data_IF_797605546308
#
_entry.id   IF_797605546308
#
_cell.length_a   1.000
_cell.length_b   1.000
_cell.length_c   1.000
_cell.angle_alpha   90.00
_cell.angle_beta   90.00
_cell.angle_gamma   90.00
#
_symmetry.space_group_name_H-M   'P 1'
#
loop_
_entity.id
_entity.type
_entity.pdbx_description
1 polymer ?
#
# COMPACT_ATOMS: atom_id res chain seq x y z
N UNK A 1 -4.64 20.81 37.45
CA UNK A 1 -4.56 20.78 36.06
C UNK A 1 -5.01 19.89 35.64
N UNK A 2 -4.59 18.67 35.49
CA UNK A 2 -5.16 17.62 34.45
C UNK A 2 -7.08 17.57 34.87
N UNK A 3 -7.16 17.74 35.71
CA UNK A 3 -8.88 16.97 36.09
C UNK A 3 -9.63 18.26 34.94
N UNK A 4 -9.04 19.77 34.79
CA UNK A 4 -10.19 20.20 34.23
C UNK A 4 -9.87 20.20 32.66
N UNK A 5 -8.84 19.42 32.22
CA UNK A 5 -8.77 19.47 30.90
C UNK A 5 -9.69 18.30 30.28
N UNK A 6 -9.71 16.97 31.19
CA UNK A 6 -9.86 16.04 31.08
C UNK A 6 -11.63 16.09 30.66
N UNK A 7 -12.25 17.34 31.56
CA UNK A 7 -13.37 17.61 31.22
C UNK A 7 -14.11 17.88 30.10
N UNK A 8 -13.28 18.81 29.62
CA UNK A 8 -13.88 19.58 28.17
C UNK A 8 -13.42 18.63 27.01
N UNK A 9 -12.41 17.38 26.99
CA UNK A 9 -12.98 16.47 25.90
C UNK A 9 -14.17 15.64 26.21
N UNK A 10 -14.19 15.10 27.59
CA UNK A 10 -15.32 14.43 27.84
C UNK A 10 -16.50 15.08 27.34
N UNK A 11 -16.86 16.49 28.23
CA UNK A 11 -17.86 17.06 27.52
C UNK A 11 -18.89 17.40 26.22
N UNK A 12 -17.30 17.53 25.10
CA UNK A 12 -17.41 17.82 23.62
C UNK A 12 -17.39 16.60 22.92
N UNK A 13 -16.72 15.32 23.26
CA UNK A 13 -17.23 13.97 22.68
C UNK A 13 -18.68 13.57 23.12
N UNK A 14 -18.90 14.18 24.16
CA UNK A 14 -20.41 13.71 24.87
C UNK A 14 -21.46 14.36 23.94
N UNK A 15 -21.18 15.70 23.64
CA UNK A 15 -21.82 16.72 22.50
C UNK A 15 -21.98 16.52 21.14
N UNK A 16 -20.59 16.01 20.89
CA UNK A 16 -20.49 14.88 19.30
C UNK A 16 -21.24 13.73 19.43
N UNK A 17 -21.54 13.23 20.05
CA UNK A 17 -22.25 11.86 20.27
C UNK A 17 -23.86 12.22 20.29
N UNK A 18 -24.33 13.38 21.09
CA UNK A 18 -25.43 13.26 21.79
C UNK A 18 -26.77 13.04 20.31
N UNK A 19 -26.10 13.18 18.86
CA UNK A 19 -27.45 12.63 18.01
C UNK A 19 -27.06 11.00 17.39
N UNK A 20 -26.35 10.48 17.67
CA UNK A 20 -25.96 8.86 17.92
C UNK A 20 -26.82 8.09 18.78
N UNK A 21 -27.83 7.39 17.75
CA UNK A 21 -28.58 6.69 18.41
C UNK A 21 -27.81 5.24 18.34
N UNK A 22 -27.38 5.57 19.86
CA UNK A 22 -27.41 4.93 20.69
C UNK A 22 -28.41 3.87 21.53
N UNK A 23 -29.58 2.78 20.86
CA UNK A 23 -30.35 2.81 21.44
C UNK A 23 -30.12 1.91 23.12
N UNK A 24 -30.44 2.70 23.88
CA UNK A 24 -30.63 2.09 25.37
C UNK A 24 -30.33 0.81 25.70
N UNK A 25 -29.13 -0.09 25.72
CA UNK A 25 -29.63 -1.57 26.42
C UNK A 25 -30.36 -1.66 27.51
N UNK A 26 -30.81 -2.18 27.94
CA UNK A 26 -32.06 -2.12 28.98
C UNK A 26 -30.83 -3.79 29.55
N UNK A 27 -31.11 -3.65 30.56
CA UNK A 27 -30.13 -4.38 31.37
C UNK A 27 -30.51 -5.53 32.35
N UNK A 28 -31.59 -6.15 31.36
CA UNK A 28 -32.62 -6.91 31.81
C UNK A 28 -32.53 -8.55 30.93
N UNK A 29 -31.07 -9.13 31.02
CA UNK A 29 -31.18 -10.56 30.65
C UNK A 29 -29.99 -11.30 30.50
N UNK A 30 -29.04 -11.53 31.48
CA UNK A 30 -28.24 -12.68 31.56
C UNK A 30 -27.80 -13.79 32.66
N UNK A 31 -28.69 -14.81 31.94
CA UNK A 31 -28.74 -16.18 32.78
C UNK A 31 -27.36 -16.63 32.78
N UNK A 32 -26.97 -16.74 34.44
CA UNK A 32 -25.41 -17.02 34.63
C UNK A 32 -25.13 -18.61 33.86
N UNK A 33 -24.54 -18.94 33.63
CA UNK A 33 -23.87 -20.04 33.60
C UNK A 33 -22.20 -19.97 34.12
N UNK A 34 -21.79 -20.95 35.01
CA UNK A 34 -20.30 -20.63 35.69
C UNK A 34 -19.76 -21.29 35.01
N UNK A 35 -18.59 -20.77 34.43
CA UNK A 35 -16.96 -21.15 34.26
C UNK A 35 -16.49 -20.82 35.57
N UNK A 36 -15.66 -21.56 35.79
CA UNK A 36 -14.75 -22.08 37.31
C UNK A 36 -13.66 -21.67 37.35
N UNK A 37 -13.15 -20.64 36.29
CA UNK A 37 -11.49 -20.04 35.73
C UNK A 37 -11.49 -18.64 35.84
N UNK A 38 -12.03 -17.99 36.47
CA UNK A 38 -11.75 -16.71 37.36
C UNK A 38 -11.24 -16.09 38.47
N UNK A 39 -9.93 -16.39 38.53
CA UNK A 39 -9.35 -15.46 39.83
C UNK A 39 -9.29 -13.94 39.75
N UNK A 40 -9.60 -13.22 40.22
CA UNK A 40 -9.36 -11.69 39.85
C UNK A 40 -8.30 -11.26 40.46
N UNK A 41 -7.24 -10.94 39.46
CA UNK A 41 -5.99 -10.46 39.31
C UNK A 41 -6.49 -8.82 39.51
N UNK A 42 -5.78 -8.10 40.45
CA UNK A 42 -5.28 -7.19 40.52
C UNK A 42 -6.02 -6.13 40.04
N UNK A 43 -6.02 -5.05 39.96
CA UNK A 43 -6.30 -4.20 39.53
C UNK A 43 -5.23 -3.28 38.00
N UNK A 44 -5.72 -3.97 37.05
CA UNK A 44 -4.94 -2.84 35.94
C UNK A 44 -5.76 -2.20 34.74
N UNK A 45 -5.19 -1.51 34.23
CA UNK A 45 -6.02 -0.83 33.52
C UNK A 45 -6.60 -1.58 32.38
N UNK A 46 -7.01 -3.04 32.51
CA UNK A 46 -7.28 -3.39 31.21
C UNK A 46 -8.59 -5.19 32.04
N UNK A 47 -9.29 -5.08 30.71
CA UNK A 47 -10.55 -6.00 31.65
C UNK A 47 -9.55 -7.34 31.40
N UNK A 48 -10.09 -8.42 32.66
CA UNK A 48 -10.28 -9.52 32.85
C UNK A 48 -10.20 -10.10 31.64
N UNK A 49 -9.68 -11.47 31.05
CA UNK A 49 -10.36 -12.66 29.87
C UNK A 49 -11.34 -12.72 30.11
N UNK A 50 -11.96 -12.94 31.02
CA UNK A 50 -13.42 -13.20 31.65
C UNK A 50 -14.00 -12.45 31.03
N UNK A 51 -13.81 -11.64 31.95
CA UNK A 51 -14.92 -9.83 31.14
C UNK A 51 -14.93 -9.89 29.95
N UNK A 52 -14.19 -9.89 29.33
CA UNK A 52 -13.98 -9.43 28.24
C UNK A 52 -15.12 -10.23 26.71
N UNK A 53 -14.55 -11.88 26.92
CA UNK A 53 -15.50 -12.51 26.67
C UNK A 53 -17.34 -12.69 26.57
N UNK A 54 -17.37 -11.72 28.26
CA UNK A 54 -18.88 -11.66 28.78
C UNK A 54 -19.25 -10.45 28.31
N UNK A 55 -18.62 -9.57 27.82
CA UNK A 55 -18.70 -8.48 26.99
C UNK A 55 -18.68 -8.83 25.43
N UNK A 56 -18.00 -9.40 25.06
CA UNK A 56 -17.76 -9.52 23.62
C UNK A 56 -19.61 -10.32 23.14
N UNK A 57 -19.88 -11.69 24.12
CA UNK A 57 -21.30 -12.21 24.52
C UNK A 57 -22.17 -11.20 24.15
N UNK A 58 -22.66 -10.30 24.90
CA UNK A 58 -23.19 -9.22 25.28
C UNK A 58 -23.60 -8.42 23.57
N UNK A 59 -22.54 -7.87 23.30
CA UNK A 59 -22.61 -6.65 22.33
C UNK A 59 -22.85 -7.75 20.85
N UNK A 60 -22.37 -9.03 20.83
CA UNK A 60 -22.61 -9.84 19.62
C UNK A 60 -24.25 -9.91 19.49
N UNK A 61 -24.66 -10.30 21.03
CA UNK A 61 -26.22 -10.76 20.76
C UNK A 61 -26.78 -9.20 20.71
N UNK A 62 -26.68 -8.15 21.51
CA UNK A 62 -27.62 -6.41 20.66
C UNK A 62 -26.92 -6.78 19.79
N UNK A 63 -26.05 -6.62 18.70
CA UNK A 63 -25.80 -5.82 17.58
C UNK A 63 -26.69 -7.38 16.60
N UNK A 64 -26.69 -8.60 16.98
CA UNK A 64 -27.17 -9.70 16.29
C UNK A 64 -29.21 -9.07 15.82
N UNK A 65 -29.92 -8.80 17.27
CA UNK A 65 -31.15 -9.02 17.69
C UNK A 65 -31.46 -7.81 17.28
N UNK A 66 -30.85 -6.62 17.32
CA UNK A 66 -31.25 -5.60 17.89
C UNK A 66 -31.11 -4.29 16.28
N UNK A 67 -29.91 -5.09 15.53
CA UNK A 67 -29.39 -4.06 14.26
C UNK A 67 -29.43 -4.91 13.19
N UNK A 68 -30.25 -6.16 13.90
CA UNK A 68 -29.87 -7.47 12.52
C UNK A 68 -28.74 -7.55 11.50
N UNK A 69 -27.29 -7.21 12.20
CA UNK A 69 -26.02 -7.26 11.37
C UNK A 69 -25.56 -8.23 11.79
N UNK A 70 -24.51 -8.78 11.80
CA UNK A 70 -23.56 -9.70 12.08
C UNK A 70 -21.76 -8.82 12.40
N UNK A 71 -21.73 -8.48 13.54
CA UNK A 71 -20.29 -7.26 13.62
C UNK A 71 -19.44 -8.35 14.64
N UNK A 72 -17.56 -8.53 14.13
CA UNK A 72 -17.03 -9.46 14.82
C UNK A 72 -16.76 -7.92 15.48
N UNK A 73 -16.42 -8.02 17.49
CA UNK A 73 -16.16 -7.15 18.30
C UNK A 73 -14.63 -7.58 18.93
N UNK A 74 -13.56 -7.38 18.79
CA UNK A 74 -12.33 -7.00 19.16
C UNK A 74 -12.21 -6.56 20.09
N UNK A 75 -12.19 -6.85 21.43
CA UNK A 75 -11.83 -5.93 22.93
C UNK A 75 -10.26 -6.22 23.06
N UNK A 76 -9.52 -6.23 22.36
CA UNK A 76 -8.41 -5.57 22.47
C UNK A 76 -7.51 -4.38 23.02
N UNK A 77 -6.76 -4.24 23.88
CA UNK A 77 -6.35 -3.04 24.53
C UNK A 77 -6.49 -2.80 26.35
N UNK A 78 -5.99 -1.60 26.22
CA UNK A 78 -6.67 -1.20 28.02
C UNK A 78 -7.73 -0.03 27.75
N UNK A 79 -8.32 0.75 28.77
CA UNK A 79 -9.37 1.25 28.58
C UNK A 79 -8.91 2.90 28.24
N UNK A 80 -7.26 2.92 28.57
CA UNK A 80 -6.85 4.05 28.64
C UNK A 80 -6.50 4.41 26.83
N UNK A 81 -5.92 3.29 26.07
CA UNK A 81 -6.63 3.30 24.76
C UNK A 81 -7.62 3.17 23.64
N UNK A 82 -8.70 2.99 24.47
CA UNK A 82 -10.24 2.89 23.77
C UNK A 82 -10.71 4.51 24.12
N UNK A 83 -9.86 4.83 25.48
CA UNK A 83 -10.24 6.15 25.23
C UNK A 83 -9.83 7.60 24.43
N UNK A 84 -8.41 7.20 23.96
CA UNK A 84 -8.12 7.83 23.03
C UNK A 84 -8.24 7.71 21.71
N UNK A 85 -8.89 6.11 21.28
CA UNK A 85 -9.75 5.79 20.17
C UNK A 85 -10.71 6.47 19.92
N UNK A 86 -11.80 6.78 21.10
CA UNK A 86 -12.61 6.86 21.22
C UNK A 86 -12.56 8.69 20.65
N UNK A 87 -11.70 9.57 21.46
CA UNK A 87 -11.71 10.77 20.78
C UNK A 87 -11.36 11.05 19.55
N UNK A 88 -10.44 10.61 19.06
CA UNK A 88 -9.91 10.54 17.45
C UNK A 88 -10.82 9.72 16.72
N UNK A 89 -11.47 9.22 16.82
CA UNK A 89 -13.00 8.89 16.36
C UNK A 89 -13.73 9.84 16.23
N UNK A 90 -14.04 10.29 16.91
CA UNK A 90 -15.13 11.56 17.07
C UNK A 90 -14.11 12.82 16.39
N UNK A 91 -13.09 12.68 16.41
CA UNK A 91 -12.52 13.81 15.96
C UNK A 91 -12.58 13.94 14.43
N UNK A 92 -12.29 12.88 13.76
CA UNK A 92 -12.42 12.48 12.69
C UNK A 92 -14.33 12.34 11.46
N UNK A 93 -14.80 12.39 12.82
CA UNK A 93 -16.05 11.77 12.43
C UNK A 93 -16.28 13.17 12.04
N UNK A 94 -16.15 14.57 13.04
CA UNK A 94 -16.99 15.89 13.34
C UNK A 94 -16.20 16.93 12.51
N UNK A 95 -15.08 16.47 12.02
CA UNK A 95 -13.92 17.66 11.44
C UNK A 95 -14.66 18.48 10.38
N UNK A 96 -15.32 18.12 9.63
CA UNK A 96 -16.26 19.03 9.01
C UNK A 96 -17.23 19.95 9.69
N UNK A 97 -17.88 19.37 10.61
CA UNK A 97 -18.99 20.42 11.69
C UNK A 97 -18.12 21.10 12.34
N UNK A 98 -17.01 20.98 13.13
CA UNK A 98 -15.93 21.67 13.34
C UNK A 98 -15.38 22.93 12.68
N UNK A 99 -15.21 22.32 11.22
CA UNK A 99 -14.50 23.50 10.37
C UNK A 99 -15.54 24.24 9.84
N UNK A 100 -16.80 23.99 10.38
CA UNK A 100 -17.64 24.91 9.53
C UNK A 100 -18.34 25.85 10.50
N UNK A 101 -17.78 26.09 12.22
CA UNK A 101 -18.42 26.84 13.38
C UNK A 101 -17.42 27.72 13.02
N UNK A 102 -16.84 28.25 12.37
CA UNK A 102 -15.89 29.45 12.06
C UNK A 102 -16.18 31.37 12.95
N UNK A 103 -17.32 31.10 13.02
CA UNK A 103 -18.20 32.39 13.34
C UNK A 103 -18.52 32.52 14.69
N UNK A 104 -18.72 31.81 15.93
CA UNK A 104 -19.01 32.35 17.02
C UNK A 104 -18.04 31.98 17.90
N UNK A 105 -17.47 33.39 18.74
CA UNK A 105 -16.31 33.28 19.58
C UNK A 105 -16.42 32.40 20.91
N UNK A 106 -17.48 32.05 20.97
CA UNK A 106 -17.90 31.12 22.57
C UNK A 106 -17.95 29.99 22.01
N UNK A 107 -18.14 29.95 20.96
CA UNK A 107 -17.73 28.18 20.45
C UNK A 107 -16.20 27.99 20.20
N UNK A 108 -15.71 29.23 19.48
CA UNK A 108 -14.39 29.19 18.67
C UNK A 108 -13.26 28.50 19.91
N UNK A 109 -13.23 29.48 21.04
CA UNK A 109 -12.28 29.09 22.46
C UNK A 109 -12.70 27.60 23.00
N UNK A 110 -14.06 27.00 23.26
CA UNK A 110 -14.11 25.65 23.02
C UNK A 110 -13.55 24.69 22.17
N UNK A 111 -13.25 24.67 21.37
CA UNK A 111 -13.12 24.31 20.13
C UNK A 111 -11.58 24.33 19.98
N UNK A 112 -10.94 25.37 20.26
CA UNK A 112 -9.63 25.84 20.65
C UNK A 112 -8.80 24.94 21.75
N UNK A 113 -9.80 24.71 22.73
CA UNK A 113 -9.34 23.28 23.76
C UNK A 113 -9.42 22.42 23.49
N UNK A 114 -9.98 21.87 22.93
CA UNK A 114 -10.62 20.44 22.30
C UNK A 114 -9.43 19.90 21.44
N UNK A 115 -9.06 20.52 20.35
CA UNK A 115 -8.36 20.77 19.24
C UNK A 115 -6.92 20.09 20.01
N UNK A 116 -6.28 21.80 20.79
CA UNK A 116 -5.08 21.32 21.68
C UNK A 116 -4.86 19.86 22.51
N UNK A 117 -5.87 19.32 22.80
CA UNK A 117 -5.98 17.71 22.89
C UNK A 117 -5.87 17.16 22.29
N UNK A 118 -6.77 17.06 20.77
CA UNK A 118 -6.50 16.10 19.86
C UNK A 118 -5.20 16.11 18.97
N UNK A 119 -4.50 17.21 19.49
CA UNK A 119 -3.13 17.30 18.72
C UNK A 119 -2.57 16.47 19.35
N UNK A 120 -2.16 16.41 20.81
CA UNK A 120 -1.34 15.35 21.48
C UNK A 120 -1.77 14.26 21.14
N UNK A 121 -2.99 13.40 21.13
CA UNK A 121 -3.18 12.14 20.73
C UNK A 121 -3.03 12.09 19.28
N UNK A 122 -3.56 12.85 18.63
CA UNK A 122 -3.00 12.62 16.96
C UNK A 122 -1.66 12.67 16.62
N UNK A 123 -0.37 13.26 17.28
CA UNK A 123 0.86 12.87 17.16
C UNK A 123 1.11 11.85 17.56
N UNK A 124 0.82 11.07 18.92
CA UNK A 124 1.09 9.59 19.14
C UNK A 124 0.31 8.86 18.44
N UNK A 125 -0.76 9.01 17.51
CA UNK A 125 -1.14 7.63 17.24
C UNK A 125 -0.74 7.79 15.06
N UNK A 126 -0.64 9.00 15.00
CA UNK A 126 -0.23 8.52 13.57
C UNK A 126 1.35 8.13 13.46
N UNK A 127 2.07 8.52 14.18
CA UNK A 127 3.41 7.78 14.35
C UNK A 127 3.50 5.89 14.69
N UNK A 128 2.00 5.25 14.96
CA UNK A 128 1.37 4.88 15.17
C UNK A 128 0.96 3.43 14.25
N UNK A 129 0.02 4.07 13.59
CA UNK A 129 -1.05 4.02 12.51
C UNK A 129 -0.88 4.08 11.73
N UNK A 130 0.43 5.08 11.23
CA UNK A 130 0.15 5.85 9.64
C UNK A 130 1.59 5.31 9.13
N UNK A 131 2.01 5.01 7.76
CA UNK A 131 3.38 4.62 7.23
C UNK A 131 2.87 5.29 5.90
N UNK A 132 4.33 6.63 5.17
CA UNK A 132 3.92 7.80 4.07
C UNK A 132 4.97 6.73 3.51
N UNK A 133 4.44 6.90 2.02
CA UNK A 133 5.61 6.48 0.75
C UNK A 133 5.79 7.80 0.03
N UNK A 134 6.82 8.04 -0.60
CA UNK A 134 7.12 9.06 -1.94
C UNK A 134 6.08 8.88 -2.80
N UNK A 135 6.02 7.72 -3.39
CA UNK A 135 5.73 7.02 -4.58
C UNK A 135 4.19 6.96 -4.89
N UNK A 136 3.26 8.59 -4.92
CA UNK A 136 2.14 8.49 -5.20
C UNK A 136 1.13 9.01 -3.98
N UNK A 137 2.01 9.90 -3.32
CA UNK A 137 1.04 10.24 -1.75
C UNK A 137 0.27 8.81 -1.01
N UNK A 138 0.41 7.78 -1.19
CA UNK A 138 0.03 6.68 -0.47
C UNK A 138 0.42 7.08 0.60
N UNK A 139 -0.33 6.38 1.07
CA UNK A 139 -0.20 6.01 2.69
C UNK A 139 -0.70 5.25 3.43
N UNK A 140 -0.27 3.92 4.04
CA UNK A 140 -0.89 2.72 4.61
C UNK A 140 -1.49 3.16 6.21
N UNK A 141 -3.36 2.76 6.59
CA UNK A 141 -3.10 2.94 8.47
C UNK A 141 -3.73 1.92 8.58
N UNK A 142 -2.94 1.60 9.70
CA UNK A 142 -3.36 0.49 10.41
C UNK A 142 -4.23 0.55 11.22
N UNK A 143 -4.65 2.00 11.43
CA UNK A 143 -5.89 1.91 12.63
C UNK A 143 -7.24 2.48 11.59
N UNK A 144 -7.71 2.31 10.38
CA UNK A 144 -8.79 2.68 10.03
C UNK A 144 -10.07 2.64 10.72
N UNK A 145 -10.28 1.92 11.73
CA UNK A 145 -11.50 2.04 12.63
C UNK A 145 -11.51 3.32 13.09
N UNK A 146 -10.59 3.81 14.00
CA UNK A 146 -10.46 5.14 14.61
C UNK A 146 -9.58 6.36 14.29
N UNK A 147 -8.51 6.28 13.14
CA UNK A 147 -7.79 7.19 12.99
C UNK A 147 -7.93 7.24 11.15
N UNK A 148 -7.15 8.79 11.01
CA UNK A 148 -7.16 9.31 8.85
C UNK A 148 -5.45 9.50 9.21
N UNK A 149 -5.50 8.84 8.33
CA UNK A 149 -3.69 9.50 7.80
C UNK A 149 -3.63 10.24 6.39
N UNK A 150 -4.93 10.73 6.01
CA UNK A 150 -5.46 11.80 5.37
C UNK A 150 -4.82 13.33 5.98
N UNK A 151 -3.87 13.66 5.25
CA UNK A 151 -3.12 15.03 5.54
C UNK A 151 -3.75 16.23 5.92
N UNK A 152 -5.30 15.88 4.96
CA UNK A 152 -6.40 17.29 4.92
C UNK A 152 -7.33 17.06 6.19
N UNK A 153 -6.99 16.33 7.58
CA UNK A 153 -7.57 15.85 8.63
C UNK A 153 -6.69 16.17 9.90
N UNK A 154 -5.97 16.85 9.38
CA UNK A 154 -4.59 17.08 10.44
C UNK A 154 -5.28 18.28 11.51
N UNK A 155 -5.34 18.58 12.54
CA UNK A 155 -5.81 19.15 13.71
C UNK A 155 -4.79 20.58 13.48
N UNK A 156 -3.70 20.85 13.11
CA UNK A 156 -3.15 22.04 13.06
C UNK A 156 -3.69 23.54 11.86
N UNK A 157 -4.30 22.20 10.93
CA UNK A 157 -4.93 23.34 10.04
C UNK A 157 -5.83 23.73 10.66
N UNK A 158 -7.14 22.87 11.13
CA UNK A 158 -7.83 23.58 12.20
C UNK A 158 -7.87 23.91 13.34
N UNK A 159 -6.35 24.54 13.70
CA UNK A 159 -6.60 25.61 14.75
C UNK A 159 -5.68 26.58 14.35
N UNK A 160 -5.18 26.36 13.36
CA UNK A 160 -4.83 27.90 12.42
C UNK A 160 -5.99 28.58 11.70
N UNK A 161 -6.72 27.25 11.15
CA UNK A 161 -8.07 27.77 10.27
C UNK A 161 -9.05 28.81 11.63
N UNK A 162 -9.24 28.41 12.49
CA UNK A 162 -9.95 28.35 13.77
C UNK A 162 -9.13 29.84 14.29
N UNK A 163 -7.95 30.11 14.24
CA UNK A 163 -7.48 31.15 15.26
C UNK A 163 -7.42 31.41 16.69
N UNK A 164 -7.13 29.75 16.56
CA UNK A 164 -6.28 29.48 18.25
C UNK A 164 -5.59 30.35 18.99
N UNK A 165 -5.85 30.74 19.85
CA UNK A 165 -4.53 31.54 20.41
C UNK A 165 -3.26 31.46 20.47
N UNK A 166 -2.36 31.30 20.80
CA UNK A 166 -0.73 30.44 20.60
C UNK A 166 -0.38 29.04 20.04
N UNK A 167 0.62 29.32 19.31
CA UNK A 167 1.86 28.84 18.64
C UNK A 167 1.23 27.14 17.93
N UNK A 168 0.36 27.75 16.67
CA UNK A 168 0.15 26.79 15.78
C UNK A 168 1.52 27.14 14.51
N UNK A 169 2.57 26.39 15.53
CA UNK A 169 4.06 26.04 14.08
C UNK A 169 2.91 25.12 13.16
N UNK A 170 2.19 25.34 12.07
CA UNK A 170 2.01 24.47 10.81
C UNK A 170 3.35 23.92 10.32
N UNK A 171 4.26 24.52 10.53
CA UNK A 171 5.67 24.03 9.92
C UNK A 171 6.02 22.93 10.74
N UNK A 172 6.05 22.67 12.30
CA UNK A 172 6.77 21.22 12.75
C UNK A 172 5.48 19.65 12.41
N UNK A 173 4.62 19.76 11.67
CA UNK A 173 3.78 19.25 11.53
C UNK A 173 4.11 18.37 9.13
N UNK A 174 4.59 19.26 9.03
CA UNK A 174 5.69 18.84 7.76
C UNK A 174 7.05 18.52 7.87
N UNK A 175 7.42 18.83 9.51
CA UNK A 175 8.53 17.99 10.03
C UNK A 175 8.21 16.31 9.55
N UNK A 176 7.02 16.46 10.87
CA UNK A 176 7.09 14.77 11.27
C UNK A 176 6.06 14.12 10.53
N UNK A 177 5.61 14.39 9.36
CA UNK A 177 5.37 13.95 7.89
C UNK A 177 6.61 13.29 7.44
N UNK A 178 7.29 13.96 7.40
CA UNK A 178 9.03 14.19 6.68
C UNK A 178 9.46 13.03 6.90
N UNK A 179 9.70 12.51 8.19
CA UNK A 179 10.15 11.47 9.27
C UNK A 179 9.43 10.03 9.23
N UNK A 180 7.96 10.32 9.29
CA UNK A 180 7.28 8.87 8.68
C UNK A 180 7.57 8.16 7.49
N UNK A 181 8.29 8.76 6.52
CA UNK A 181 8.49 8.35 4.88
C UNK A 181 9.68 7.55 4.83
N UNK A 182 9.22 5.94 4.99
CA UNK A 182 10.06 5.72 4.90
C UNK A 182 11.25 4.86 4.07
N UNK A 183 10.79 5.79 2.65
CA UNK A 183 11.57 5.26 1.51
C UNK A 183 12.42 6.90 1.02
N UNK A 184 12.85 7.71 1.95
CA UNK A 184 13.28 8.65 1.36
C UNK A 184 14.74 8.60 1.10
N UNK A 185 15.49 7.51 1.59
CA UNK A 185 16.93 7.06 1.11
C UNK A 185 16.95 6.74 -0.21
N UNK A 186 16.00 5.74 -0.35
CA UNK A 186 15.83 5.07 -1.76
C UNK A 186 15.62 6.34 -2.87
N UNK A 187 15.05 7.66 -2.53
CA UNK A 187 14.47 8.53 -3.58
C UNK A 187 15.96 9.03 -3.64
N UNK A 188 17.01 9.80 -2.48
CA UNK A 188 17.90 10.10 -2.49
C UNK A 188 18.82 9.24 -3.57
N UNK A 189 19.23 8.21 -3.60
CA UNK A 189 19.81 7.22 -3.97
C UNK A 189 19.52 7.35 -5.91
N UNK A 190 18.00 7.14 -5.97
CA UNK A 190 17.26 7.23 -7.47
C UNK A 190 18.23 8.79 -8.01
N UNK A 191 17.29 9.50 -7.75
CA UNK A 191 17.72 10.75 -8.16
C UNK A 191 19.25 11.34 -8.44
N UNK A 192 19.76 10.96 -6.95
CA UNK A 192 21.49 11.08 -7.27
C UNK A 192 22.52 9.93 -8.60
N UNK A 193 21.63 9.08 -8.61
CA UNK A 193 21.80 7.96 -9.71
C UNK A 193 21.01 8.44 -11.18
N UNK A 194 20.46 8.80 -11.26
CA UNK A 194 19.45 9.52 -12.38
C UNK A 194 20.22 10.99 -12.90
N UNK A 195 20.75 11.71 -12.09
CA UNK A 195 21.19 12.93 -11.93
C UNK A 195 22.81 12.55 -13.03
N UNK A 196 23.27 11.39 -12.22
CA UNK A 196 24.90 10.75 -12.54
C UNK A 196 24.90 10.11 -13.83
N UNK A 197 23.46 9.51 -14.52
CA UNK A 197 23.01 8.94 -15.14
C UNK A 197 23.20 9.97 -16.33
N UNK A 198 22.17 11.16 -16.06
CA UNK A 198 22.04 12.75 -17.01
C UNK A 198 23.12 13.15 -17.51
N UNK A 199 24.18 13.14 -16.84
CA UNK A 199 25.58 13.68 -16.70
C UNK A 199 26.52 12.68 -17.70
N UNK A 200 26.18 11.56 -17.31
CA UNK A 200 27.08 10.44 -18.36
C UNK A 200 26.72 10.08 -19.46
N UNK A 201 25.10 10.47 -19.78
CA UNK A 201 24.53 10.48 -21.42
C UNK A 201 24.78 11.61 -22.03
N UNK A 202 25.08 12.70 -21.33
CA UNK A 202 25.58 13.83 -21.83
C UNK A 202 26.70 14.48 -22.34
N UNK A 203 28.08 13.39 -21.54
CA UNK A 203 28.96 13.62 -21.86
C UNK A 203 29.68 13.37 -23.60
N UNK A 204 30.58 14.63 -24.34
CA UNK A 204 30.59 14.17 -25.40
C UNK A 204 31.16 12.37 -25.86
N UNK A 205 31.94 12.23 -24.94
CA UNK A 205 32.81 10.39 -25.39
C UNK A 205 31.01 9.56 -24.58
N UNK A 206 31.18 9.69 -24.16
CA UNK A 206 29.81 8.71 -24.28
C UNK A 206 28.71 8.96 -25.55
N UNK A 207 28.44 10.29 -25.80
CA UNK A 207 27.88 10.03 -27.06
C UNK A 207 28.50 9.35 -28.41
N UNK A 208 29.85 9.97 -28.10
CA UNK A 208 30.29 9.40 -29.62
C UNK A 208 30.12 7.73 -29.23
N UNK A 209 30.85 7.32 -28.67
CA UNK A 209 31.16 5.58 -28.25
C UNK A 209 29.38 5.42 -28.74
N UNK A 210 28.51 5.76 -27.76
CA UNK A 210 26.83 5.66 -28.28
C UNK A 210 26.37 5.54 -29.41
N UNK A 211 27.33 6.62 -30.82
CA UNK A 211 26.92 6.54 -32.07
C UNK A 211 27.84 5.82 -32.97
N UNK A 212 28.72 5.20 -32.26
CA UNK A 212 29.39 4.34 -32.87
C UNK A 212 29.18 2.85 -32.83
N UNK A 213 28.25 2.68 -31.66
CA UNK A 213 27.46 1.07 -31.76
C UNK A 213 26.50 1.48 -32.47
N UNK A 214 25.70 2.53 -32.27
CA UNK A 214 24.42 2.58 -33.52
C UNK A 214 24.96 2.55 -34.85
N UNK A 215 25.97 2.58 -35.40
CA UNK A 215 26.51 2.72 -36.54
C UNK A 215 27.02 1.10 -37.18
N UNK A 216 27.49 0.44 -35.91
CA UNK A 216 28.16 -0.83 -36.01
C UNK A 216 26.79 -1.60 -36.19
N UNK A 217 26.00 -1.78 -35.34
CA UNK A 217 24.30 -2.33 -35.06
C UNK A 217 23.58 -2.24 -36.20
N UNK A 218 23.86 -0.87 -36.87
CA UNK A 218 22.79 -0.94 -38.73
C UNK A 218 23.99 -1.43 -39.58
N UNK A 219 25.38 -1.04 -39.74
CA UNK A 219 25.96 -2.23 -40.50
C UNK A 219 25.86 -3.54 -40.28
N UNK A 220 26.09 -3.98 -39.29
CA UNK A 220 25.75 -5.60 -38.67
C UNK A 220 24.51 -6.26 -39.24
N UNK A 221 23.49 -5.30 -39.18
CA UNK A 221 22.39 -5.94 -39.71
C UNK A 221 21.92 -5.72 -40.96
N UNK A 222 22.30 -4.59 -41.88
CA UNK A 222 22.79 -4.84 -43.15
C UNK A 222 23.32 -5.96 -43.52
N UNK A 223 24.67 -6.22 -43.27
CA UNK A 223 25.65 -7.52 -43.59
C UNK A 223 24.54 -8.76 -42.95
N UNK A 224 23.94 -8.79 -41.97
CA UNK A 224 23.10 -10.34 -41.85
C UNK A 224 21.69 -10.32 -42.99
N UNK A 225 21.33 -8.99 -43.52
CA UNK A 225 20.34 -9.10 -44.76
C UNK A 225 20.75 -9.77 -46.20
N UNK A 226 21.99 -8.86 -46.11
CA UNK A 226 22.70 -9.06 -47.37
C UNK A 226 23.06 -10.72 -47.44
N UNK A 227 24.02 -11.17 -46.43
CA UNK A 227 24.08 -12.83 -46.58
C UNK A 227 22.81 -13.55 -46.70
N UNK A 228 21.76 -13.13 -46.02
CA UNK A 228 20.27 -14.24 -46.18
C UNK A 228 19.85 -13.25 -47.97
N UNK A 229 19.75 -12.35 -48.41
CA UNK A 229 19.74 -12.36 -49.62
C UNK A 229 20.28 -12.61 -51.00
N UNK A 230 21.81 -13.37 -50.53
CA UNK A 230 22.57 -13.51 -51.27
C UNK A 230 22.45 -15.74 -51.70
N UNK A 231 21.91 -16.08 -50.12
CA UNK A 231 21.12 -17.30 -50.41
C UNK A 231 20.12 -17.61 -50.96
N UNK A 232 19.56 -16.95 -51.04
CA UNK A 232 18.21 -16.60 -52.20
C UNK A 232 18.28 -16.54 -53.42
N UNK A 233 19.52 -16.16 -53.75
CA UNK A 233 19.86 -16.56 -55.41
C UNK A 233 20.80 -17.42 -55.87
N UNK A 234 21.27 -18.38 -54.99
CA UNK A 234 21.97 -19.46 -55.01
C UNK A 234 21.11 -20.54 -55.60
N UNK A 235 19.96 -20.66 -55.77
CA UNK A 235 18.92 -21.40 -56.27
C UNK A 235 19.07 -21.89 -57.63
N UNK A 236 20.12 -21.24 -58.38
CA UNK A 236 20.31 -21.56 -59.61
C UNK A 236 21.38 -21.92 -60.10
N UNK A 237 22.31 -22.20 -58.96
CA UNK A 237 23.48 -22.73 -59.07
C UNK A 237 23.72 -24.38 -59.74
N UNK A 238 22.74 -25.19 -58.71
CA UNK A 238 22.36 -26.20 -59.44
C UNK A 238 21.92 -26.68 -60.43
N UNK A 239 21.23 -25.65 -61.35
CA UNK A 239 20.84 -26.03 -62.60
C UNK A 239 22.13 -25.93 -63.77
N UNK A 240 23.10 -25.40 -63.13
CA UNK A 240 24.44 -24.97 -64.35
C UNK A 240 25.10 -26.41 -64.01
N UNK A 241 25.22 -26.78 -63.17
CA UNK A 241 26.19 -28.62 -62.89
C UNK A 241 25.73 -29.46 -63.32
N UNK A 242 24.18 -29.62 -63.54
CA UNK A 242 23.66 -31.14 -64.77
C UNK A 242 23.13 -30.25 -65.16
N UNK A 243 23.37 -30.12 -66.29
CA UNK A 243 22.45 -29.55 -67.57
C UNK A 243 21.27 -30.81 -68.33
N UNK A 244 21.75 -31.98 -68.06
CA UNK A 244 21.16 -33.68 -68.31
C UNK A 244 20.14 -33.90 -67.60
N UNK A 245 20.47 -33.57 -66.11
CA UNK A 245 19.42 -33.97 -65.56
C UNK A 245 20.10 -35.55 -65.12
N UNK A 246 20.84 -35.94 -65.12
CA UNK A 246 21.49 -37.21 -64.97
C UNK A 246 21.88 -37.36 -63.50
N UNK A 247 22.08 -36.93 -62.77
CA UNK A 247 22.46 -36.42 -61.46
C UNK A 247 21.20 -36.77 -60.29
N UNK A 248 20.58 -36.03 -61.10
CA UNK A 248 19.16 -36.08 -60.10
C UNK A 248 18.47 -37.06 -60.80
N UNK A 249 18.61 -38.07 -61.75
CA UNK A 249 18.36 -39.44 -61.90
C UNK A 249 19.72 -40.59 -61.44
N UNK A 250 20.41 -40.57 -61.02
CA UNK A 250 21.47 -41.31 -60.42
C UNK A 250 20.81 -40.96 -58.68
N UNK A 251 20.56 -40.24 -58.33
CA UNK A 251 19.79 -40.86 -56.89
C UNK A 251 18.86 -40.87 -56.88
N UNK A 252 17.38 -40.95 -57.94
CA UNK A 252 16.48 -41.04 -57.77
C UNK A 252 16.18 -43.13 -57.90
N UNK A 253 17.46 -42.98 -58.76
CA UNK A 253 17.41 -44.58 -59.35
C UNK A 253 17.73 -45.68 -58.62
N UNK A 254 17.81 -45.26 -57.01
CA UNK A 254 18.48 -46.50 -56.25
C UNK A 254 17.79 -46.32 -55.03
N UNK A 255 16.38 -46.21 -54.66
CA UNK A 255 15.70 -46.28 -53.94
C UNK A 255 14.83 -47.84 -53.79
N UNK A 256 14.82 -48.41 -55.48
CA UNK A 256 14.14 -50.11 -55.26
C UNK A 256 14.75 -50.98 -54.24
N UNK A 257 13.47 -50.73 -53.00
CA UNK A 257 13.48 -51.97 -52.23
C UNK A 257 13.50 -53.42 -52.27
N UNK A 258 14.86 -53.61 -52.14
CA UNK A 258 14.59 -54.96 -52.95
C UNK A 258 14.59 -56.14 -51.12
N UNK A 259 13.51 -56.56 -50.87
CA UNK A 259 13.56 -57.56 -49.81
C UNK A 259 14.70 -59.05 -49.77
N UNK A 260 15.58 -58.67 -49.01
CA UNK A 260 16.53 -60.02 -49.28
C UNK A 260 16.94 -60.70 -47.93
N UNK A 261 16.08 -60.98 -47.00
CA UNK A 261 15.95 -61.63 -45.55
C UNK A 261 15.90 -60.50 -44.64
N UNK A 262 15.08 -61.54 -43.61
CA UNK A 262 15.02 -60.63 -42.56
C UNK A 262 15.88 -59.63 -41.62
N UNK A 263 16.62 -58.83 -42.41
CA UNK A 263 17.47 -57.87 -42.04
C UNK A 263 17.74 -56.54 -42.66
N UNK A 264 16.92 -54.91 -42.28
CA UNK A 264 17.36 -54.24 -42.93
C UNK A 264 18.65 -53.60 -42.77
N UNK A 265 19.43 -53.19 -43.81
CA UNK A 265 20.84 -53.02 -44.19
C UNK A 265 20.94 -51.74 -44.57
N UNK A 266 20.73 -50.38 -43.36
CA UNK A 266 21.46 -49.06 -43.85
C UNK A 266 22.90 -49.02 -43.98
N UNK A 267 23.09 -48.97 -45.48
CA UNK A 267 24.58 -47.97 -46.07
C UNK A 267 24.34 -46.91 -45.86
N UNK A 268 25.24 -46.10 -45.06
CA UNK A 268 25.31 -44.51 -45.37
C UNK A 268 27.20 -44.65 -45.46
N UNK A 269 26.58 -43.71 -46.92
CA UNK A 269 28.60 -43.58 -47.34
C UNK A 269 28.22 -42.29 -46.57
N UNK A 270 29.90 -41.79 -46.31
CA UNK A 270 30.28 -40.79 -45.72
C UNK A 270 30.77 -40.24 -47.15
N UNK A 271 30.34 -38.42 -47.27
CA UNK A 271 31.69 -37.83 -48.72
C UNK A 271 32.01 -37.21 -47.83
N UNK A 272 33.68 -37.30 -48.39
CA UNK A 272 34.98 -36.56 -48.10
C UNK A 272 34.43 -35.03 -48.44
#
# INVERSE_FOLDING_TARGET
MKDTEENVLEDISKELSKNEKFDKINDDSVTTENSSYCKATTWNNSLAKCDISKINSIIIYAYNEIIGESCTFDLDGTFDEWKEEKYLYYYFKKYNDINKKKSAKQEQTKYCKYLEQIKILYEMHINKCCTYFLEGRNHENGCQKYFNCGEAYNPYDLISELKCEENSYSGYWKTVIQDLIIDRDKMKSGNSLKETLNKLMNDPFYKAVTFGFVVVGVLFTSFLFYKISYRGKNKYKYNFLDPSGNLARFYEGKSRKTKWGDSEIRLSYYSV
#
